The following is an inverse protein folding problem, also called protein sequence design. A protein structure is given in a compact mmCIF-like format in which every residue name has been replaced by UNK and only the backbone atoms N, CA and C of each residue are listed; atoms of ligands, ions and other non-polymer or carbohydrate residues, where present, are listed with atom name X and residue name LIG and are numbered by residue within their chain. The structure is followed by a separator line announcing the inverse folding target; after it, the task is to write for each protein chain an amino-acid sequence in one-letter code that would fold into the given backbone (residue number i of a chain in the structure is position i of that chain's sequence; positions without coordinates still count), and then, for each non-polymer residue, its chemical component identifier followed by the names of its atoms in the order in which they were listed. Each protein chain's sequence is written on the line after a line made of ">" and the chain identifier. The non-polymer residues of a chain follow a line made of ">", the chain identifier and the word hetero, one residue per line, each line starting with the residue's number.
data_IF_952766731903
#
_entry.id   IF_952766731903
#
_cell.length_a   1.000
_cell.length_b   1.000
_cell.length_c   1.000
_cell.angle_alpha   90.00
_cell.angle_beta   90.00
_cell.angle_gamma   90.00
#
_symmetry.space_group_name_H-M   'P 1'
#
loop_
_entity.id
_entity.type
_entity.pdbx_description
1 polymer ?
#
# COMPACT_ATOMS: atom_id res chain seq x y z
N UNK A 1 11.69 -22.75 -10.84
CA UNK A 1 10.80 -23.76 -11.28
C UNK A 1 10.60 -25.12 -10.70
N UNK A 2 9.48 -25.41 -10.54
CA UNK A 2 9.14 -27.02 -9.40
C UNK A 2 9.95 -27.62 -10.45
N UNK A 3 9.49 -28.99 -9.76
CA UNK A 3 10.36 -30.38 -10.02
C UNK A 3 9.99 -30.59 -11.74
N UNK A 4 8.67 -30.31 -11.70
CA UNK A 4 7.84 -30.62 -13.27
C UNK A 4 8.41 -29.48 -14.58
N UNK A 5 9.48 -28.32 -14.21
CA UNK A 5 9.93 -27.17 -14.75
C UNK A 5 8.43 -25.92 -14.52
N UNK A 6 7.86 -26.14 -14.07
CA UNK A 6 6.53 -25.31 -14.65
C UNK A 6 7.01 -23.91 -13.25
N UNK A 7 6.32 -22.89 -13.64
CA UNK A 7 6.13 -21.51 -12.83
C UNK A 7 5.69 -21.69 -11.42
N UNK A 8 4.55 -22.09 -11.62
CA UNK A 8 3.57 -22.77 -10.79
C UNK A 8 4.07 -24.48 -10.38
N UNK A 9 4.04 -24.94 -9.13
CA UNK A 9 3.45 -26.50 -9.04
C UNK A 9 2.54 -27.07 -9.37
N UNK A 10 2.73 -28.07 -10.01
CA UNK A 10 1.21 -28.95 -10.54
C UNK A 10 0.66 -29.80 -8.99
N UNK A 11 1.64 -29.94 -7.96
CA UNK A 11 0.75 -30.60 -6.66
C UNK A 11 1.89 -30.47 -6.00
N UNK A 12 1.34 -30.99 -4.64
CA UNK A 12 2.51 -31.08 -3.09
C UNK A 12 3.84 -31.81 -3.43
N UNK A 13 3.89 -32.58 -4.26
CA UNK A 13 5.44 -33.16 -4.61
C UNK A 13 6.19 -32.57 -5.42
N UNK A 14 5.77 -31.78 -6.30
CA UNK A 14 6.25 -30.94 -7.90
C UNK A 14 7.13 -29.76 -6.88
N UNK A 15 7.89 -30.13 -5.97
CA UNK A 15 9.19 -29.68 -5.67
C UNK A 15 10.08 -30.07 -5.67
N UNK A 16 11.79 -28.99 -5.77
CA UNK A 16 12.83 -29.54 -5.36
C UNK A 16 13.96 -28.33 -4.80
N UNK A 17 14.56 -29.28 -4.37
CA UNK A 17 15.83 -27.40 -3.57
C UNK A 17 15.85 -26.71 -4.87
N UNK A 18 16.13 -25.71 -4.99
CA UNK A 18 16.22 -24.76 -5.83
C UNK A 18 17.91 -24.94 -6.30
N UNK A 19 19.02 -25.29 -5.45
CA UNK A 19 20.13 -25.20 -6.04
C UNK A 19 20.75 -26.72 -4.73
N UNK A 20 21.54 -27.67 -5.21
CA UNK A 20 22.21 -28.51 -4.55
C UNK A 20 23.09 -28.26 -3.32
N UNK A 21 23.47 -27.05 -3.36
CA UNK A 21 23.83 -26.60 -2.24
C UNK A 21 23.83 -25.91 -1.23
N UNK A 22 21.88 -26.16 -1.55
CA UNK A 22 21.17 -25.53 -0.42
C UNK A 22 21.51 -26.31 1.14
N UNK A 23 21.10 -27.82 1.18
CA UNK A 23 20.86 -28.50 2.25
C UNK A 23 22.69 -28.48 2.85
N UNK A 24 23.38 -28.29 2.15
CA UNK A 24 24.59 -28.23 2.95
C UNK A 24 25.11 -27.05 3.82
N UNK A 25 24.62 -26.00 3.19
CA UNK A 25 24.63 -24.19 3.53
C UNK A 25 23.78 -23.99 4.87
N UNK A 26 22.60 -24.83 4.63
CA UNK A 26 21.44 -24.72 5.98
C UNK A 26 22.27 -25.59 6.93
N UNK A 27 22.41 -27.08 6.95
CA UNK A 27 23.56 -27.52 7.89
C UNK A 27 24.48 -26.61 8.38
N UNK A 28 25.28 -26.07 7.98
CA UNK A 28 26.89 -25.34 8.17
C UNK A 28 25.84 -24.48 9.17
N UNK A 29 24.88 -23.66 8.72
CA UNK A 29 24.35 -22.48 9.31
C UNK A 29 23.90 -22.75 10.93
N UNK A 30 22.92 -24.07 11.18
CA UNK A 30 22.06 -24.81 11.92
C UNK A 30 24.04 -25.26 12.97
N UNK A 31 24.94 -25.99 12.22
CA UNK A 31 25.40 -25.99 13.12
C UNK A 31 26.50 -24.49 13.84
N UNK A 32 26.43 -23.49 13.37
CA UNK A 32 26.84 -22.16 13.85
C UNK A 32 26.01 -21.90 14.58
N UNK A 33 25.05 -22.31 15.25
CA UNK A 33 24.40 -21.67 16.21
C UNK A 33 23.31 -20.63 15.39
N UNK A 34 22.66 -20.95 14.06
CA UNK A 34 21.59 -19.87 13.52
C UNK A 34 20.19 -20.62 13.64
N UNK A 35 19.26 -19.64 14.21
CA UNK A 35 17.48 -20.80 14.14
C UNK A 35 17.42 -20.27 12.13
N UNK A 36 17.45 -21.16 11.67
CA UNK A 36 16.56 -21.43 10.23
C UNK A 36 14.96 -21.17 10.53
N UNK A 37 15.05 -19.93 10.02
CA UNK A 37 13.13 -20.04 10.20
C UNK A 37 12.95 -19.54 8.48
N UNK A 38 11.89 -20.09 7.85
CA UNK A 38 11.39 -20.07 6.65
C UNK A 38 9.62 -19.44 6.85
N UNK A 39 10.10 -18.03 6.28
CA UNK A 39 8.93 -17.31 5.90
C UNK A 39 8.48 -17.36 4.21
N UNK A 40 7.09 -17.60 4.54
CA UNK A 40 6.15 -17.68 3.11
C UNK A 40 5.10 -16.99 3.02
N UNK A 41 4.91 -15.88 1.91
CA UNK A 41 3.62 -15.40 2.00
C UNK A 41 2.58 -16.23 1.42
N UNK A 42 2.17 -17.22 2.06
CA UNK A 42 1.14 -17.96 1.47
C UNK A 42 -0.01 -17.78 2.86
N UNK A 43 -0.50 -16.52 1.93
CA UNK A 43 -2.16 -16.12 3.22
C UNK A 43 -2.48 -17.71 3.76
N UNK A 44 -3.17 -17.92 4.68
CA UNK A 44 -4.13 -18.47 5.09
C UNK A 44 -3.01 -19.55 6.11
N UNK A 45 -2.02 -19.25 6.65
CA UNK A 45 -1.21 -19.99 7.86
C UNK A 45 -0.72 -19.16 8.87
N UNK A 46 -0.85 -19.16 10.10
CA UNK A 46 -0.77 -18.25 11.41
C UNK A 46 -0.97 -18.45 12.49
N UNK A 47 -0.26 -18.92 13.45
CA UNK A 47 -1.22 -18.75 14.94
C UNK A 47 0.01 -17.66 15.45
N UNK A 48 -0.71 -17.37 16.85
CA UNK A 48 -1.00 -15.80 17.34
C UNK A 48 -0.12 -15.20 17.72
N UNK A 49 0.84 -16.33 18.94
CA UNK A 49 1.47 -15.24 19.35
C UNK A 49 2.91 -14.63 19.29
N UNK A 50 4.10 -15.47 17.94
CA UNK A 50 5.39 -15.30 17.78
C UNK A 50 6.09 -14.31 17.97
N UNK A 51 6.70 -14.38 19.43
CA UNK A 51 7.46 -13.66 20.61
C UNK A 51 8.63 -14.58 20.41
N UNK A 52 9.89 -13.97 19.67
CA UNK A 52 11.44 -14.15 20.16
C UNK A 52 11.77 -13.16 19.85
N UNK A 53 12.95 -12.46 20.97
CA UNK A 53 13.88 -11.54 20.73
C UNK A 53 15.18 -12.31 19.81
N UNK A 54 14.98 -11.54 18.94
CA UNK A 54 15.88 -12.34 17.63
C UNK A 54 16.94 -10.77 17.41
N UNK A 55 18.59 -10.90 17.17
CA UNK A 55 19.97 -9.94 17.11
C UNK A 55 19.88 -10.19 16.08
N UNK A 56 19.24 -8.91 15.32
CA UNK A 56 19.19 -8.91 13.76
C UNK A 56 20.72 -8.63 13.33
N UNK A 57 21.33 -8.12 13.93
CA UNK A 57 22.57 -7.87 13.24
C UNK A 57 23.27 -9.48 13.15
N UNK A 58 23.11 -10.32 14.26
CA UNK A 58 23.73 -11.54 13.51
C UNK A 58 22.47 -12.17 12.86
N UNK A 59 21.17 -11.78 12.21
CA UNK A 59 20.64 -12.18 11.33
C UNK A 59 20.82 -12.12 9.80
N UNK A 60 20.36 -12.99 8.96
CA UNK A 60 20.15 -12.65 7.35
C UNK A 60 18.98 -13.08 7.00
N UNK A 61 18.54 -12.03 6.13
CA UNK A 61 17.23 -12.69 5.53
C UNK A 61 17.90 -13.23 3.26
N UNK A 62 17.15 -14.11 3.27
CA UNK A 62 17.66 -14.63 1.88
C UNK A 62 16.26 -14.30 0.92
N UNK A 63 15.90 -14.03 0.15
CA UNK A 63 14.89 -13.90 -0.85
C UNK A 63 15.11 -13.72 -2.17
N UNK A 64 13.96 -14.26 -3.05
CA UNK A 64 13.98 -14.16 -4.55
C UNK A 64 13.26 -12.53 -4.82
N UNK A 65 13.01 -12.08 -4.43
CA UNK A 65 11.81 -11.05 -4.15
C UNK A 65 12.31 -9.45 -4.06
N UNK A 66 13.69 -9.64 -4.83
CA UNK A 66 15.06 -8.45 -4.59
C UNK A 66 14.99 -7.07 -5.41
N UNK A 67 13.55 -6.93 -5.96
CA UNK A 67 13.19 -5.75 -6.82
C UNK A 67 13.78 -5.82 -7.78
N UNK A 68 14.70 -6.65 -8.85
CA UNK A 68 15.03 -6.67 -9.89
C UNK A 68 14.31 -6.75 -11.17
N UNK A 69 15.02 -6.46 -12.50
CA UNK A 69 14.52 -5.94 -13.38
C UNK A 69 12.90 -7.42 -13.49
N UNK A 70 13.33 -8.16 -13.82
CA UNK A 70 12.90 -10.12 -14.53
C UNK A 70 12.53 -10.06 -12.82
N UNK A 71 12.57 -9.62 -11.64
CA UNK A 71 11.53 -9.84 -10.57
C UNK A 71 10.11 -9.55 -10.24
N UNK A 72 9.35 -10.18 -9.98
CA UNK A 72 7.29 -10.43 -9.97
C UNK A 72 7.70 -9.23 -8.89
N UNK A 73 8.37 -9.23 -7.73
CA UNK A 73 8.04 -8.20 -6.47
C UNK A 73 9.15 -8.15 -6.03
N UNK A 74 9.17 -7.01 -5.05
CA UNK A 74 10.55 -6.48 -3.84
C UNK A 74 10.04 -7.08 -2.62
N UNK A 75 9.16 -7.68 -2.43
CA UNK A 75 8.78 -8.08 -1.37
C UNK A 75 9.57 -8.52 0.26
N UNK A 76 11.05 -9.29 -0.23
CA UNK A 76 11.60 -9.42 0.17
C UNK A 76 13.00 -9.24 1.15
N UNK A 77 13.39 -7.86 -0.05
CA UNK A 77 14.28 -6.96 0.42
C UNK A 77 13.52 -6.23 0.91
N UNK A 78 12.44 -5.37 0.96
CA UNK A 78 11.79 -4.58 1.38
C UNK A 78 10.97 -5.14 3.16
N UNK A 79 11.25 -6.49 3.25
CA UNK A 79 10.62 -6.83 4.53
C UNK A 79 12.11 -7.32 5.22
N UNK A 80 13.31 -6.87 4.76
CA UNK A 80 14.41 -6.65 5.38
C UNK A 80 15.03 -5.58 5.61
N UNK A 81 14.64 -4.40 4.93
CA UNK A 81 14.53 -2.99 4.76
C UNK A 81 13.74 -2.34 6.62
N UNK A 82 12.38 -2.89 6.41
CA UNK A 82 11.70 -2.84 7.46
C UNK A 82 12.38 -3.43 8.83
N UNK A 83 12.53 -4.59 8.93
CA UNK A 83 13.58 -5.53 9.66
C UNK A 83 14.51 -4.89 10.38
N UNK A 84 15.31 -3.93 9.44
CA UNK A 84 16.71 -3.80 9.63
C UNK A 84 17.30 -5.33 9.43
N UNK A 85 17.77 -5.70 8.63
CA UNK A 85 18.53 -7.10 9.15
C UNK A 85 19.02 -7.43 7.58
N UNK A 86 20.24 -7.78 7.30
CA UNK A 86 21.16 -7.57 6.21
C UNK A 86 20.10 -8.90 4.85
N UNK A 87 19.88 -8.50 3.84
CA UNK A 87 19.55 -9.21 2.80
C UNK A 87 20.33 -9.52 1.67
N UNK A 88 20.20 -10.71 1.54
CA UNK A 88 21.16 -11.69 -0.03
C UNK A 88 19.91 -12.10 -0.85
N UNK A 89 20.24 -12.03 -1.78
CA UNK A 89 19.60 -13.39 -3.29
C UNK A 89 20.09 -14.40 -3.29
N UNK A 90 19.67 -15.57 -3.30
CA UNK A 90 19.96 -17.02 -3.45
C UNK A 90 21.29 -17.17 -4.21
N UNK A 91 21.23 -16.45 -5.28
CA UNK A 91 22.54 -16.29 -6.32
C UNK A 91 23.42 -15.79 -5.77
N UNK A 92 23.77 -14.88 -4.58
CA UNK A 92 24.97 -14.42 -3.81
C UNK A 92 25.25 -15.20 -2.77
N UNK A 93 24.15 -15.37 -2.02
CA UNK A 93 24.10 -16.12 -0.85
C UNK A 93 24.58 -17.93 -1.03
N UNK A 94 23.85 -18.59 -1.98
CA UNK A 94 23.95 -20.00 -2.28
C UNK A 94 25.53 -19.87 -3.12
N UNK A 95 25.65 -19.47 -4.45
CA UNK A 95 25.96 -19.41 -5.17
C UNK A 95 27.56 -18.51 -5.27
N UNK A 96 27.55 -17.67 -4.38
CA UNK A 96 28.69 -16.82 -4.58
C UNK A 96 28.82 -15.88 -5.50
N UNK A 97 27.71 -15.63 -6.65
CA UNK A 97 27.97 -14.87 -7.83
C UNK A 97 28.10 -13.19 -6.98
N UNK A 98 28.24 -12.68 -8.19
CA UNK A 98 28.58 -11.31 -7.60
C UNK A 98 27.06 -10.60 -7.54
N UNK A 99 26.64 -9.32 -6.45
CA UNK A 99 25.64 -8.65 -6.33
C UNK A 99 25.05 -7.97 -7.26
N UNK A 100 23.97 -7.98 -8.03
CA UNK A 100 23.18 -7.08 -9.09
C UNK A 100 22.43 -6.33 -8.39
N UNK A 101 22.48 -4.93 -9.12
CA UNK A 101 21.67 -4.10 -7.98
C UNK A 101 19.73 -4.20 -7.80
N UNK A 102 20.14 -4.04 -6.72
CA UNK A 102 18.69 -3.79 -5.75
C UNK A 102 17.80 -3.47 -6.42
N UNK A 103 16.54 -3.46 -6.45
CA UNK A 103 15.29 -2.19 -7.05
C UNK A 103 14.50 -1.84 -6.02
N UNK A 104 13.40 -1.36 -6.68
CA UNK A 104 11.97 -0.79 -6.38
C UNK A 104 11.13 -0.57 -7.23
N UNK A 105 10.14 -1.19 -6.76
CA UNK A 105 8.59 -1.59 -7.82
C UNK A 105 7.91 -0.75 -6.90
N UNK A 106 7.65 -0.31 -5.39
CA UNK A 106 7.17 0.94 -4.82
C UNK A 106 8.54 1.46 -3.82
N UNK A 107 8.34 2.68 -4.07
CA UNK A 107 8.95 2.98 -2.88
C UNK A 107 8.31 4.23 -2.22
N UNK A 108 7.58 4.26 -0.63
CA UNK A 108 7.01 5.81 -0.15
C UNK A 108 7.42 6.74 -0.39
N UNK A 109 8.66 7.34 -0.15
CA UNK A 109 9.87 8.45 -0.01
C UNK A 109 9.46 8.89 -1.71
N UNK A 110 8.89 8.23 -2.84
CA UNK A 110 8.81 8.59 -3.77
C UNK A 110 7.55 9.97 -3.83
N UNK A 111 6.70 9.78 -2.92
CA UNK A 111 5.19 10.37 -2.79
C UNK A 111 5.69 11.60 -1.37
N UNK A 112 6.75 11.19 -0.62
CA UNK A 112 6.34 12.49 0.51
C UNK A 112 6.23 13.73 0.12
N UNK A 113 7.11 13.88 -1.05
CA UNK A 113 7.39 16.01 -1.56
C UNK A 113 6.43 16.14 -2.37
N UNK A 114 5.57 15.01 -2.77
CA UNK A 114 4.66 16.08 -3.69
C UNK A 114 5.13 16.50 -5.36
N UNK A 115 4.24 16.51 -6.00
CA UNK A 115 4.99 17.37 -7.46
C UNK A 115 5.06 19.18 -7.48
N UNK A 116 6.22 19.50 -7.84
CA UNK A 116 5.81 20.90 -7.11
C UNK A 116 5.35 21.66 -8.39
N UNK A 117 4.91 21.12 -9.62
CA UNK A 117 4.53 21.37 -10.90
C UNK A 117 3.01 21.73 -10.50
N UNK A 118 2.21 20.86 -9.51
CA UNK A 118 1.33 21.16 -9.46
C UNK A 118 0.33 21.79 -8.86
N UNK A 119 -0.66 22.31 -8.29
CA UNK A 119 -1.29 23.57 -7.71
C UNK A 119 -1.40 22.98 -6.49
N UNK A 120 -1.01 23.84 -5.22
CA UNK A 120 -0.95 23.37 -3.84
C UNK A 120 -2.28 23.56 -2.96
N UNK A 121 -2.55 23.20 -1.69
CA UNK A 121 -3.57 22.99 -1.26
C UNK A 121 -4.18 24.82 -1.08
N UNK A 122 -3.50 25.61 -0.93
CA UNK A 122 -3.76 26.93 -1.38
C UNK A 122 -4.68 27.55 -2.54
N UNK A 123 -4.14 26.75 -3.86
CA UNK A 123 -4.82 27.43 -4.69
C UNK A 123 -6.62 27.18 -4.80
N UNK A 124 -6.71 26.30 -3.68
CA UNK A 124 -8.37 26.39 -3.54
C UNK A 124 -9.35 27.44 -3.36
N UNK A 125 -8.70 28.09 -3.29
CA UNK A 125 -9.21 29.46 -2.58
C UNK A 125 -10.33 29.98 -3.46
N UNK A 126 -10.72 29.47 -4.79
CA UNK A 126 -11.57 29.29 -5.89
C UNK A 126 -12.86 28.71 -6.08
N UNK A 127 -13.22 27.45 -4.78
CA UNK A 127 -14.21 27.26 -4.20
C UNK A 127 -14.91 28.72 -3.16
N UNK A 128 -16.49 28.46 -3.84
CA UNK A 128 -17.49 29.49 -3.52
C UNK A 128 -18.20 28.34 -2.69
N UNK A 129 -18.81 28.66 -1.86
CA UNK A 129 -19.24 27.88 -0.72
C UNK A 129 -20.83 27.39 -2.17
N UNK A 130 -21.30 27.98 -2.75
CA UNK A 130 -22.47 27.76 -3.69
C UNK A 130 -22.11 26.90 -4.72
N UNK A 131 -20.98 26.25 -4.42
CA UNK A 131 -20.47 24.89 -5.44
C UNK A 131 -20.58 23.93 -4.71
N UNK A 132 -21.43 22.58 -5.50
CA UNK A 132 -21.03 20.97 -5.14
C UNK A 132 -19.21 20.58 -5.64
N UNK A 133 -18.98 19.96 -4.42
CA UNK A 133 -17.15 19.48 -4.52
C UNK A 133 -17.18 18.32 -4.49
N UNK A 134 -17.29 17.06 -5.40
CA UNK A 134 -17.30 15.81 -5.36
C UNK A 134 -16.10 15.39 -5.61
N UNK A 135 -15.40 14.51 -4.24
CA UNK A 135 -14.44 14.08 -4.34
C UNK A 135 -14.47 12.27 -4.93
N UNK A 136 -13.44 12.84 -5.84
CA UNK A 136 -13.00 11.28 -6.36
C UNK A 136 -11.99 10.88 -6.13
N UNK A 137 -11.93 9.06 -6.06
CA UNK A 137 -10.50 8.40 -5.95
C UNK A 137 -10.86 7.28 -5.17
N UNK A 138 -9.71 6.58 -5.08
CA UNK A 138 -10.00 5.37 -4.63
C UNK A 138 -9.96 5.36 -3.02
N UNK A 139 -10.70 4.25 -2.16
CA UNK A 139 -10.58 4.20 -0.79
C UNK A 139 -9.27 4.47 -0.47
N UNK A 140 -9.24 4.98 0.99
CA UNK A 140 -7.87 4.83 1.49
C UNK A 140 -6.94 6.04 1.35
N UNK A 141 -7.34 6.34 0.03
CA UNK A 141 -6.97 7.62 -0.71
C UNK A 141 -6.77 9.26 -0.40
N UNK A 142 -7.12 9.16 1.06
CA UNK A 142 -7.08 10.58 1.98
C UNK A 142 -8.30 11.61 1.53
N UNK A 143 -9.11 11.16 0.80
CA UNK A 143 -10.73 11.88 0.42
C UNK A 143 -11.43 12.66 1.74
N UNK A 144 -11.30 11.55 2.62
CA UNK A 144 -11.75 12.14 3.73
C UNK A 144 -10.79 13.07 4.83
N UNK A 145 -10.11 12.84 4.89
CA UNK A 145 -8.89 13.60 5.16
C UNK A 145 -8.60 15.04 5.03
N UNK A 146 -8.75 15.28 3.23
CA UNK A 146 -8.97 16.63 2.72
C UNK A 146 -10.10 17.45 3.02
N UNK A 147 -11.32 16.39 2.88
CA UNK A 147 -12.62 17.05 3.61
C UNK A 147 -12.81 17.56 4.87
N UNK A 148 -11.90 17.21 6.00
CA UNK A 148 -11.94 17.30 7.01
C UNK A 148 -11.07 18.88 7.73
N UNK A 149 -9.77 18.71 6.85
CA UNK A 149 -8.50 19.63 6.90
C UNK A 149 -8.92 20.61 6.31
N UNK A 150 -9.87 20.56 5.10
CA UNK A 150 -10.13 22.02 4.38
C UNK A 150 -11.39 22.26 3.97
N UNK A 151 -12.10 21.45 3.05
CA UNK A 151 -13.60 22.31 3.66
C UNK A 151 -14.60 21.94 4.20
N UNK A 152 -14.13 21.25 5.36
CA UNK A 152 -15.50 21.45 7.00
C UNK A 152 -14.99 22.87 7.06
N UNK A 153 -13.40 23.57 7.12
CA UNK A 153 -13.04 24.54 7.78
C UNK A 153 -13.30 25.90 6.80
N UNK A 154 -13.70 25.53 5.72
CA UNK A 154 -14.39 26.49 4.83
C UNK A 154 -15.90 26.89 4.70
N UNK A 155 -17.12 25.97 5.57
CA UNK A 155 -18.02 26.05 5.48
C UNK A 155 -18.86 24.89 4.91
N UNK A 156 -17.95 23.45 4.20
CA UNK A 156 -18.87 23.10 3.22
C UNK A 156 -19.38 22.07 4.29
N UNK A 157 -20.49 21.57 4.01
CA UNK A 157 -21.23 20.42 4.61
C UNK A 157 -21.19 19.35 3.57
N UNK A 158 -20.91 18.03 4.15
CA UNK A 158 -20.30 16.43 3.83
C UNK A 158 -21.42 15.98 3.26
N UNK A 159 -21.70 15.15 2.68
CA UNK A 159 -22.51 14.15 1.89
C UNK A 159 -22.08 12.94 1.62
N UNK A 160 -22.50 11.74 2.16
CA UNK A 160 -21.37 10.44 1.88
C UNK A 160 -23.02 9.63 1.09
N UNK A 161 -22.94 8.60 -0.10
CA UNK A 161 -24.04 8.13 -0.05
C UNK A 161 -24.37 7.61 0.05
N UNK A 162 -23.54 6.88 1.02
CA UNK A 162 -23.45 5.48 2.29
C UNK A 162 -24.44 5.74 3.34
N UNK A 163 -24.21 6.79 3.80
CA UNK A 163 -25.04 7.52 4.73
C UNK A 163 -26.58 7.54 4.28
N UNK A 164 -27.46 7.01 3.32
CA UNK A 164 -28.84 6.97 3.02
C UNK A 164 -28.87 5.97 2.56
N UNK A 165 -30.53 5.05 2.42
CA UNK A 165 -31.19 4.42 2.54
C UNK A 165 -31.22 4.31 0.75
N UNK A 166 -31.33 5.28 0.41
CA UNK A 166 -31.50 5.23 -1.44
C UNK A 166 -31.24 6.29 -1.93
N UNK A 167 -30.68 6.27 -2.99
CA UNK A 167 -30.68 7.46 -3.92
C UNK A 167 -31.72 8.87 -3.81
N UNK A 168 -32.65 8.29 -3.91
CA UNK A 168 -33.85 10.07 -3.47
C UNK A 168 -33.79 10.71 -2.22
N UNK A 169 -33.77 9.88 -1.69
CA UNK A 169 -33.17 9.96 -0.06
C UNK A 169 -31.47 11.41 0.33
N UNK A 170 -30.66 10.85 -0.94
CA UNK A 170 -29.62 11.11 -0.98
C UNK A 170 -29.76 12.71 -1.80
N UNK A 171 -30.03 12.47 -2.92
CA UNK A 171 -30.51 13.68 -3.48
C UNK A 171 -31.17 15.12 -2.91
N UNK A 172 -32.31 13.97 -2.13
CA UNK A 172 -32.70 15.24 -1.08
C UNK A 172 -32.01 15.90 0.01
N UNK A 173 -31.15 15.55 0.74
CA UNK A 173 -30.29 15.60 1.29
C UNK A 173 -29.04 16.46 0.81
N UNK A 174 -28.52 16.87 -0.17
CA UNK A 174 -27.90 17.54 -1.47
C UNK A 174 -28.87 19.17 -1.39
N UNK A 175 -30.02 18.22 -2.21
CA UNK A 175 -30.70 19.70 -2.53
C UNK A 175 -31.08 20.64 -1.18
N UNK A 176 -31.26 19.71 -0.04
CA UNK A 176 -31.73 20.73 1.37
C UNK A 176 -30.42 21.41 2.12
N UNK A 177 -29.31 20.86 1.79
CA UNK A 177 -27.92 21.18 2.01
C UNK A 177 -27.29 22.88 0.79
N UNK A 178 -27.88 22.61 -0.11
CA UNK A 178 -27.90 23.76 -1.16
C UNK A 178 -28.86 25.07 -0.80
N UNK A 179 -30.06 24.77 -0.30
CA UNK A 179 -30.60 25.75 0.06
C UNK A 179 -30.41 26.37 1.76
N UNK A 180 -30.34 25.87 2.55
CA UNK A 180 -29.74 26.05 4.02
C UNK A 180 -29.05 26.13 4.69
N UNK A 181 -27.47 25.20 4.04
CA UNK A 181 -26.36 25.73 5.04
C UNK A 181 -26.40 25.17 5.54
N UNK A 182 -25.58 23.79 6.23
CA UNK A 182 -25.39 22.40 7.54
C UNK A 182 -26.53 22.09 7.58
N UNK A 183 -26.01 20.41 7.14
CA UNK A 183 -26.20 19.72 8.53
C UNK A 183 -24.84 18.51 8.02
N UNK A 184 -24.23 18.51 9.63
CA UNK A 184 -23.52 16.86 9.25
C UNK A 184 -23.67 15.81 9.49
N UNK A 185 -23.36 14.91 8.70
CA UNK A 185 -23.37 13.69 8.87
C UNK A 185 -22.61 12.88 9.71
N UNK A 186 -22.79 11.52 10.55
CA UNK A 186 -21.60 10.85 11.10
C UNK A 186 -21.39 9.43 10.16
N UNK A 187 -20.04 8.99 10.02
CA UNK A 187 -20.15 7.94 9.34
C UNK A 187 -19.52 7.10 9.81
N UNK A 188 -19.75 5.87 9.75
CA UNK A 188 -19.01 4.96 10.01
C UNK A 188 -18.40 4.02 8.47
N UNK A 189 -17.63 3.90 8.60
CA UNK A 189 -16.76 2.94 7.59
C UNK A 189 -16.15 2.21 7.42
N UNK A 190 -16.33 0.69 7.43
CA UNK A 190 -15.51 -0.61 7.04
C UNK A 190 -14.36 -0.44 6.63
N UNK A 191 -13.54 -1.31 7.33
CA UNK A 191 -11.88 -1.27 6.93
C UNK A 191 -12.18 -2.14 5.40
N UNK A 192 -11.73 -1.52 4.30
CA UNK A 192 -11.40 -2.26 3.23
C UNK A 192 -10.45 -3.52 3.17
N UNK A 193 -11.00 -4.50 2.85
CA UNK A 193 -9.80 -5.41 2.51
C UNK A 193 -8.81 -5.32 1.60
N UNK A 194 -7.51 -5.90 1.53
CA UNK A 194 -6.53 -5.61 0.08
C UNK A 194 -6.93 -6.05 -1.40
N UNK A 195 -7.65 -7.19 -0.90
CA UNK A 195 -7.94 -7.97 -2.36
C UNK A 195 -8.84 -6.99 -3.07
N UNK A 196 -10.02 -6.97 -2.39
CA UNK A 196 -11.34 -6.00 -2.66
C UNK A 196 -10.59 -4.51 -2.87
N UNK A 197 -9.35 -3.98 -2.61
CA UNK A 197 -9.23 -3.03 -3.38
C UNK A 197 -8.58 -3.09 -4.92
N UNK A 198 -7.19 -3.76 -4.68
CA UNK A 198 -7.19 -4.17 -6.05
C UNK A 198 -8.02 -4.22 -6.96
N UNK A 199 -9.24 -4.78 -6.68
CA UNK A 199 -10.43 -5.05 -7.78
C UNK A 199 -10.90 -3.50 -8.43
N UNK A 200 -10.60 -2.54 -7.70
CA UNK A 200 -11.09 -1.13 -7.81
C UNK A 200 -9.95 -0.30 -8.90
N UNK A 201 -8.98 -0.64 -8.81
CA UNK A 201 -7.94 0.15 -9.30
C UNK A 201 -8.14 -0.41 -11.15
N UNK A 202 -8.05 -0.94 -11.50
CA UNK A 202 -8.78 -1.32 -13.31
C UNK A 202 -9.75 -0.50 -13.73
N UNK A 203 -10.71 -0.35 -12.51
CA UNK A 203 -11.70 0.08 -12.85
C UNK A 203 -12.27 1.72 -12.80
N UNK A 204 -11.21 2.20 -11.85
CA UNK A 204 -10.94 3.98 -11.67
C UNK A 204 -10.99 4.44 -12.83
N UNK A 205 -11.89 5.17 -12.89
CA UNK A 205 -12.02 6.57 -14.26
C UNK A 205 -11.64 7.85 -13.94
N UNK A 206 -10.74 8.66 -14.00
CA UNK A 206 -10.83 10.10 -13.52
C UNK A 206 -11.74 10.94 -14.37
N UNK A 207 -12.51 11.71 -13.59
CA UNK A 207 -13.32 12.31 -14.32
C UNK A 207 -13.36 13.48 -15.15
N UNK A 208 -14.03 13.54 -16.07
CA UNK A 208 -13.83 14.55 -17.53
C UNK A 208 -14.88 15.84 -17.33
N UNK A 209 -14.68 16.82 -18.26
CA UNK A 209 -15.36 17.73 -18.04
C UNK A 209 -16.76 17.39 -19.06
N UNK A 210 -16.54 16.81 -19.55
CA UNK A 210 -17.81 15.95 -19.83
C UNK A 210 -19.00 15.65 -19.38
N UNK A 211 -18.38 15.12 -18.18
CA UNK A 211 -19.40 14.99 -17.25
C UNK A 211 -20.04 15.63 -16.58
N UNK A 212 -20.09 17.56 -16.91
CA UNK A 212 -21.20 18.40 -16.76
C UNK A 212 -19.93 18.85 -15.26
N UNK A 213 -19.11 19.13 -14.84
CA UNK A 213 -18.45 19.46 -13.88
C UNK A 213 -17.79 21.00 -14.57
N UNK A 214 -17.65 22.18 -13.87
CA UNK A 214 -17.65 23.29 -13.89
C UNK A 214 -16.06 23.07 -13.89
N UNK A 215 -15.59 22.75 -13.26
CA UNK A 215 -13.89 22.71 -12.98
C UNK A 215 -13.42 21.16 -12.59
N UNK A 216 -12.53 20.84 -12.95
CA UNK A 216 -11.64 19.50 -12.15
C UNK A 216 -10.59 19.89 -11.92
N UNK A 217 -10.02 19.78 -10.44
CA UNK A 217 -8.94 19.88 -9.63
C UNK A 217 -8.45 18.97 -9.06
N UNK A 218 -7.35 18.28 -9.61
CA UNK A 218 -6.03 17.17 -9.20
C UNK A 218 -5.44 17.59 -8.05
N UNK A 219 -5.86 17.15 -6.93
CA UNK A 219 -5.20 16.92 -5.57
C UNK A 219 -4.48 15.87 -5.45
N UNK A 220 -3.02 16.89 -5.26
CA UNK A 220 -1.76 15.47 -5.03
C UNK A 220 -2.09 15.26 -3.34
N UNK A 221 -1.53 13.91 -3.24
CA UNK A 221 -1.08 13.32 -2.45
C UNK A 221 -0.07 13.90 -1.56
N UNK A 222 -0.01 14.90 -0.06
CA UNK A 222 0.60 15.31 0.92
C UNK A 222 0.56 14.54 2.10
N UNK A 223 1.78 13.64 2.33
CA UNK A 223 1.81 13.60 3.67
C UNK A 223 1.39 13.94 4.74
N UNK A 224 0.84 14.20 5.78
CA UNK A 224 0.60 14.70 6.69
C UNK A 224 0.42 14.37 8.11
N UNK A 225 0.96 14.36 9.36
CA UNK A 225 1.24 13.46 10.51
C UNK A 225 2.52 14.07 11.30
N UNK A 226 2.58 12.95 13.14
CA UNK A 226 3.55 12.95 13.54
C UNK A 226 5.22 12.35 12.67
N UNK A 227 6.53 12.87 13.25
CA UNK A 227 7.61 11.84 12.95
C UNK A 227 7.29 10.65 13.23
N UNK A 228 6.39 9.73 14.26
CA UNK A 228 6.17 8.81 14.84
C UNK A 228 5.49 7.82 13.44
N UNK A 229 4.02 8.36 13.29
CA UNK A 229 3.58 8.00 12.11
C UNK A 229 3.80 8.35 10.59
N UNK A 230 5.23 9.05 10.05
CA UNK A 230 5.92 9.20 9.43
C UNK A 230 6.78 7.85 9.12
N UNK A 231 7.57 7.34 10.17
CA UNK A 231 8.16 6.34 10.42
C UNK A 231 7.32 5.06 10.39
N UNK A 232 5.76 5.09 10.62
CA UNK A 232 5.18 3.88 10.58
C UNK A 232 4.83 4.15 8.76
N UNK A 233 4.38 4.99 8.32
CA UNK A 233 4.37 5.11 7.19
C UNK A 233 5.22 4.79 6.04
N UNK A 234 6.17 5.07 5.98
CA UNK A 234 7.92 5.34 5.38
C UNK A 234 7.89 3.33 5.25
N UNK A 235 7.56 2.66 5.95
CA UNK A 235 8.09 1.14 6.05
C UNK A 235 7.19 0.63 4.53
N UNK A 236 7.91 -0.47 4.49
CA UNK A 236 6.87 -1.27 2.98
C UNK A 236 5.58 -2.10 3.59
N UNK A 237 4.06 -1.74 2.93
CA UNK A 237 3.62 -2.96 3.40
C UNK A 237 3.47 -3.85 2.34
N UNK A 238 3.46 -4.89 2.94
CA UNK A 238 3.61 -6.46 1.73
C UNK A 238 2.16 -7.29 1.81
#
# INVERSE_FOLDING_TARGET
>A
MSKSGTLHGKDETDWRWWHESIPEKLRALDFDGYTIIIASNQGRLTEQDGRRVIDKQRSLIIGDSAGRESDFSDSDVHWAMNAGVPFYTPEVYFLGKAPEPLGHKFNPEWHLNGNPEKPNDADMAQFSLESIVVLVGLPGAGKTTFYDRFLRTRGFARRDARSYDCREAFILAVDEAMRHGIAMNKEQRPVYPRLQFLDLIPRFENPVLGEGFHAIHEVQFKWSGTEAELDIWKKFWF
#
